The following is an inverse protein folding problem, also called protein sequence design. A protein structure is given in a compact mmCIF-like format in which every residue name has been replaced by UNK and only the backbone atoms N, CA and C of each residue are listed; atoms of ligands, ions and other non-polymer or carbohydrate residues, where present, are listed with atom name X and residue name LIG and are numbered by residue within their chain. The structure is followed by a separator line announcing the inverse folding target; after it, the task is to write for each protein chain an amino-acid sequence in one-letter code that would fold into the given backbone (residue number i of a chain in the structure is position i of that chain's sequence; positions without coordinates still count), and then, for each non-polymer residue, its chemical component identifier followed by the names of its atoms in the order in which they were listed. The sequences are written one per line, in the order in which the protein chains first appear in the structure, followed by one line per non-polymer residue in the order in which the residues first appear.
data_IF_026152453921
#
_entry.id   IF_026152453921
#
_cell.length_a   1.000
_cell.length_b   1.000
_cell.length_c   1.000
_cell.angle_alpha   90.00
_cell.angle_beta   90.00
_cell.angle_gamma   90.00
#
_symmetry.space_group_name_H-M   'P 1'
#
loop_
_entity.id
_entity.type
_entity.pdbx_description
1 polymer ?
#
# COMPACT_ATOMS: atom_id res chain seq x y z
N UNK A 1 -4.64 15.55 -3.12
CA UNK A 1 -3.89 14.02 -2.20
C UNK A 1 -3.39 13.12 -3.78
N UNK A 2 -4.32 12.36 -4.32
CA UNK A 2 -3.81 11.64 -5.58
C UNK A 2 -2.56 12.50 -6.37
N UNK A 3 -2.55 13.31 -6.87
CA UNK A 3 -1.76 13.87 -7.43
C UNK A 3 -0.15 14.21 -6.89
N UNK A 4 -0.01 14.39 -5.24
CA UNK A 4 0.65 14.50 -4.36
C UNK A 4 1.99 13.00 -4.51
N UNK A 5 0.88 12.21 -4.04
CA UNK A 5 1.34 10.80 -4.50
C UNK A 5 1.87 10.69 -5.82
N UNK A 6 1.61 10.93 -6.66
CA UNK A 6 2.04 10.58 -8.07
C UNK A 6 3.31 11.08 -8.31
N UNK A 7 3.62 12.15 -7.92
CA UNK A 7 5.42 13.32 -7.67
C UNK A 7 5.89 12.27 -7.00
N UNK A 8 5.51 11.42 -5.85
CA UNK A 8 6.38 10.73 -4.73
C UNK A 8 6.85 9.33 -5.50
N UNK A 9 5.46 9.27 -6.51
CA UNK A 9 5.80 7.49 -7.29
C UNK A 9 7.11 8.50 -8.68
N UNK A 10 6.99 9.55 -8.85
CA UNK A 10 8.10 9.73 -9.73
C UNK A 10 9.10 10.03 -9.20
N UNK A 11 9.28 10.49 -7.76
CA UNK A 11 10.51 10.57 -7.37
C UNK A 11 11.19 9.20 -6.71
N UNK A 12 10.30 8.25 -6.60
CA UNK A 12 11.21 6.79 -6.61
C UNK A 12 11.69 6.35 -7.58
N UNK A 13 10.57 6.70 -9.09
CA UNK A 13 10.89 6.20 -10.38
C UNK A 13 12.22 6.28 -10.90
N UNK A 14 12.86 7.81 -10.39
CA UNK A 14 14.04 8.57 -10.25
C UNK A 14 15.59 7.72 -9.27
N UNK A 15 14.90 7.55 -8.54
CA UNK A 15 16.02 7.25 -7.22
C UNK A 15 16.24 5.50 -7.76
N UNK A 16 15.18 4.79 -8.66
CA UNK A 16 15.55 3.33 -8.73
C UNK A 16 15.68 2.74 -7.16
N UNK A 17 15.18 2.71 -6.53
CA UNK A 17 15.35 2.03 -4.97
C UNK A 17 16.23 0.52 -5.08
N UNK A 18 16.04 -0.07 -4.59
CA UNK A 18 16.23 -1.93 -4.50
C UNK A 18 14.95 -2.28 -4.60
N UNK A 19 14.55 -1.73 -3.21
CA UNK A 19 12.89 -1.92 -3.16
C UNK A 19 12.40 -0.45 -2.50
N UNK A 20 10.85 -0.42 -3.52
CA UNK A 20 9.86 0.28 -2.85
C UNK A 20 9.06 0.21 -1.86
N UNK A 21 8.63 0.42 -0.86
CA UNK A 21 7.93 0.60 -0.25
C UNK A 21 6.90 1.52 0.33
N UNK A 22 5.42 1.63 0.23
CA UNK A 22 4.14 2.89 0.42
C UNK A 22 3.36 2.31 1.19
N UNK A 23 3.04 3.19 1.89
CA UNK A 23 2.28 2.90 3.21
C UNK A 23 1.06 4.00 3.20
N UNK A 24 0.06 3.91 3.50
CA UNK A 24 -0.92 5.14 3.62
C UNK A 24 -0.40 5.60 4.91
N UNK A 25 -1.28 7.07 5.06
CA UNK A 25 -0.66 7.74 6.01
C UNK A 25 -1.97 7.70 6.95
N UNK A 26 -0.90 7.25 8.54
CA UNK A 26 -1.20 6.79 9.52
C UNK A 26 -1.24 7.77 11.01
N UNK A 27 -2.38 8.66 11.37
CA UNK A 27 -2.45 9.60 12.31
C UNK A 27 -2.18 9.08 13.56
N UNK A 28 -1.14 8.58 14.02
CA UNK A 28 -1.03 7.90 15.34
C UNK A 28 -1.29 8.97 16.35
N UNK A 29 -1.55 8.52 17.52
CA UNK A 29 -2.29 9.63 18.78
C UNK A 29 -0.88 10.11 19.09
N UNK A 30 -1.38 11.14 19.42
CA UNK A 30 0.15 12.19 20.25
C UNK A 30 1.04 13.01 19.02
N UNK A 31 0.75 12.46 18.14
CA UNK A 31 2.12 12.47 17.16
C UNK A 31 1.39 13.99 16.35
N UNK A 32 2.64 14.59 15.68
CA UNK A 32 2.55 16.20 15.06
C UNK A 32 1.14 16.07 13.80
N UNK A 33 1.85 14.44 13.25
CA UNK A 33 0.83 14.23 12.44
C UNK A 33 -0.59 13.82 12.38
N UNK A 34 -1.00 13.78 13.71
CA UNK A 34 -2.32 13.60 13.74
C UNK A 34 -2.99 14.77 14.32
N UNK A 35 -2.08 15.57 14.54
CA UNK A 35 -2.70 17.55 15.29
C UNK A 35 -2.86 17.63 14.17
N UNK A 36 -2.10 18.03 13.28
CA UNK A 36 -2.69 18.56 11.80
C UNK A 36 -3.41 18.11 11.47
N UNK A 37 -3.60 16.63 11.01
CA UNK A 37 -5.24 15.84 10.63
C UNK A 37 -6.38 16.32 11.15
N UNK A 38 -5.96 16.51 11.85
CA UNK A 38 -7.53 17.08 13.24
C UNK A 38 -7.85 18.76 13.25
N UNK A 39 -6.55 19.03 12.66
CA UNK A 39 -7.12 20.58 12.71
C UNK A 39 -6.94 21.20 11.64
N UNK A 40 -6.94 20.26 10.58
CA UNK A 40 -7.28 20.67 8.92
C UNK A 40 -8.52 19.91 8.99
N UNK A 41 -9.10 19.02 9.60
CA UNK A 41 -10.83 17.78 9.35
C UNK A 41 -10.39 17.26 8.28
N UNK A 42 -9.09 16.46 8.57
CA UNK A 42 -8.71 15.24 7.41
C UNK A 42 -8.96 14.43 8.59
N UNK A 43 -8.77 14.41 10.10
CA UNK A 43 -8.98 12.85 10.73
C UNK A 43 -9.74 13.56 11.93
N UNK A 44 -10.63 12.43 12.09
CA UNK A 44 -11.73 13.18 13.75
C UNK A 44 -10.83 11.56 14.54
N UNK A 45 -10.28 12.01 15.94
CA UNK A 45 -10.30 11.10 16.59
C UNK A 45 -10.97 10.54 17.22
N UNK A 46 -11.58 9.34 17.17
CA UNK A 46 -12.53 8.53 18.24
C UNK A 46 -11.97 7.56 19.20
N UNK A 47 -12.23 7.29 20.65
CA UNK A 47 -11.57 6.31 21.52
C UNK A 47 -12.00 5.26 21.29
N UNK A 48 -12.82 4.75 20.18
CA UNK A 48 -13.40 3.27 19.84
C UNK A 48 -12.18 3.11 18.64
N UNK A 49 -11.40 3.84 18.05
CA UNK A 49 -10.32 4.11 16.77
C UNK A 49 -9.39 2.69 17.18
N UNK A 50 -9.88 1.54 16.38
CA UNK A 50 -9.10 0.40 16.67
C UNK A 50 -7.99 0.78 15.69
N UNK A 51 -6.64 1.12 15.87
CA UNK A 51 -5.27 1.47 15.25
C UNK A 51 -4.33 -0.24 14.83
N UNK A 52 -5.57 -0.93 14.73
CA UNK A 52 -5.11 -2.24 13.58
C UNK A 52 -4.36 -1.21 12.14
N UNK A 53 -3.20 -2.73 11.97
CA UNK A 53 -2.80 -2.78 10.88
C UNK A 53 -3.55 -1.77 9.70
N UNK A 54 -3.63 -0.89 9.60
CA UNK A 54 -4.94 -0.55 8.42
C UNK A 54 -3.67 0.28 7.35
N UNK A 55 -2.43 1.16 7.50
CA UNK A 55 -2.00 1.62 6.56
C UNK A 55 -1.77 0.96 5.25
N UNK A 56 -1.84 -0.25 5.39
CA UNK A 56 -1.78 -1.53 3.95
C UNK A 56 -3.07 -1.20 3.26
N UNK A 57 -4.25 -1.31 4.20
CA UNK A 57 -5.44 -1.86 3.76
C UNK A 57 -6.18 -0.63 3.70
N UNK A 58 -7.18 0.51 4.33
CA UNK A 58 -7.54 1.22 3.86
C UNK A 58 -6.80 2.92 4.46
N UNK A 59 -7.31 3.96 4.03
CA UNK A 59 -6.84 5.21 4.74
C UNK A 59 -7.93 5.64 6.10
N UNK A 60 -7.51 5.93 6.95
CA UNK A 60 -8.45 6.93 8.08
C UNK A 60 -8.68 8.09 8.35
N UNK A 61 -7.63 8.77 6.72
CA UNK A 61 -8.19 9.89 6.42
C UNK A 61 -9.24 10.39 5.62
N UNK A 62 -9.99 11.72 5.81
CA UNK A 62 -10.97 11.73 4.95
C UNK A 62 -10.17 12.59 3.81
N UNK A 63 -11.01 12.28 2.48
CA UNK A 63 -10.85 12.67 1.26
C UNK A 63 -12.46 13.44 0.73
N UNK A 64 -11.93 14.11 -0.54
CA UNK A 64 -12.95 14.99 -0.47
C UNK A 64 -13.73 14.15 -1.59
N UNK A 65 -13.64 13.12 -1.96
CA UNK A 65 -14.60 11.95 -2.40
C UNK A 65 -14.02 10.56 -2.29
N UNK A 66 -15.38 10.05 -2.18
CA UNK A 66 -14.98 8.04 -2.22
C UNK A 66 -14.02 7.89 -3.06
N UNK A 67 -14.32 8.51 -4.57
CA UNK A 67 -13.21 8.20 -6.07
C UNK A 67 -11.89 8.93 -5.12
N UNK A 68 -11.79 9.91 -4.89
CA UNK A 68 -10.07 10.01 -4.77
C UNK A 68 -9.85 8.95 -3.74
N UNK A 69 -10.18 8.64 -2.34
CA UNK A 69 -9.96 7.65 -1.48
C UNK A 69 -9.26 6.48 -2.17
N UNK A 70 -10.11 5.76 -3.05
CA UNK A 70 -10.47 4.26 -3.77
C UNK A 70 -8.91 4.82 -4.32
N UNK A 71 -8.72 5.55 -5.25
CA UNK A 71 -7.81 6.03 -5.99
C UNK A 71 -6.25 6.36 -5.36
N UNK A 72 -6.12 6.69 -4.06
CA UNK A 72 -4.89 6.98 -3.27
C UNK A 72 -4.73 5.53 -2.79
N UNK A 73 -5.81 4.61 -2.45
CA UNK A 73 -5.13 3.48 -1.78
C UNK A 73 -5.15 2.30 -3.08
N UNK A 74 -5.75 2.18 -4.48
CA UNK A 74 -5.11 1.50 -5.23
C UNK A 74 -3.76 1.98 -6.05
N UNK A 75 -3.04 3.25 -5.79
CA UNK A 75 -2.05 3.79 -5.70
C UNK A 75 -0.68 3.26 -4.88
N UNK A 76 -1.54 3.14 -4.29
CA UNK A 76 -0.23 2.52 -3.00
C UNK A 76 -0.13 1.50 -2.94
N UNK A 77 -0.99 0.36 -3.50
CA UNK A 77 -1.14 -1.34 -3.92
C UNK A 77 -0.30 -1.26 -4.72
N UNK A 78 -0.01 -0.42 -5.64
CA UNK A 78 0.40 -0.77 -7.14
C UNK A 78 1.62 0.37 -7.17
N UNK A 79 1.97 1.24 -6.49
CA UNK A 79 3.25 1.85 -6.47
C UNK A 79 4.62 1.33 -6.85
N UNK A 80 4.23 0.05 -6.18
CA UNK A 80 5.66 -0.71 -5.74
C UNK A 80 6.17 -1.52 -6.59
N UNK A 81 4.79 -2.15 -7.28
CA UNK A 81 4.99 -3.09 -8.77
C UNK A 81 5.71 -1.52 -10.28
N UNK A 82 4.98 -0.58 -9.72
CA UNK A 82 5.06 0.60 -11.47
C UNK A 82 6.84 0.94 -10.78
N UNK A 83 7.38 0.97 -9.71
CA UNK A 83 8.58 1.15 -9.50
C UNK A 83 9.32 -0.35 -10.22
N UNK A 84 9.37 -1.32 -10.05
CA UNK A 84 9.89 -2.16 -10.59
C UNK A 84 9.52 -2.02 -12.33
N UNK A 85 8.79 -1.80 -12.99
CA UNK A 85 8.04 -1.80 -13.63
C UNK A 85 7.43 -0.28 -14.80
N UNK A 86 8.91 0.68 -15.02
CA UNK A 86 8.45 1.97 -15.06
C UNK A 86 7.48 2.47 -16.22
N UNK A 87 7.41 1.39 -16.69
CA UNK A 87 6.78 1.81 -18.19
C UNK A 87 5.17 1.92 -17.63
N UNK A 88 4.65 1.28 -16.41
CA UNK A 88 3.38 1.40 -15.88
C UNK A 88 2.79 2.45 -15.71
N UNK A 89 3.85 4.32 -15.80
CA UNK A 89 3.36 4.85 -15.23
C UNK A 89 2.74 5.47 -15.96
N UNK A 90 2.27 5.57 -17.35
CA UNK A 90 1.46 6.27 -17.67
C UNK A 90 0.24 5.78 -17.87
N UNK A 91 -0.08 4.39 -17.46
CA UNK A 91 -1.46 3.68 -17.19
C UNK A 91 -1.86 4.17 -15.71
N UNK A 92 -0.65 4.47 -14.94
CA UNK A 92 -1.46 4.60 -13.31
C UNK A 92 -2.51 5.30 -12.87
N UNK A 93 -2.78 6.66 -13.46
CA UNK A 93 -4.08 7.41 -12.99
C UNK A 93 -5.26 6.70 -13.73
N UNK A 94 -5.43 5.56 -14.93
CA UNK A 94 -6.13 4.79 -15.24
C UNK A 94 -6.47 3.71 -14.53
N UNK A 95 -5.58 3.24 -13.59
CA UNK A 95 -5.47 1.72 -13.05
C UNK A 95 -6.25 2.00 -11.68
N UNK A 96 -5.56 3.25 -11.32
CA UNK A 96 -6.13 3.81 -10.00
C UNK A 96 -7.66 3.59 -9.34
N UNK A 97 -8.38 4.41 -10.83
CA UNK A 97 -9.54 4.84 -11.47
C UNK A 97 -10.56 3.72 -11.31
N UNK A 98 -9.83 2.22 -11.39
CA UNK A 98 -10.73 1.47 -11.58
C UNK A 98 -11.20 0.45 -10.55
N UNK A 99 -12.25 -0.07 -9.92
CA UNK A 99 -12.81 -0.51 -9.34
C UNK A 99 -12.10 -2.08 -7.95
N UNK A 100 -11.05 -1.89 -8.87
CA UNK A 100 -10.64 -3.54 -8.41
C UNK A 100 -9.58 -3.45 -7.70
N UNK A 101 -9.57 -2.80 -6.30
CA UNK A 101 -9.20 -3.04 -5.08
C UNK A 101 -8.59 -4.00 -4.37
N UNK A 102 -9.64 -5.42 -4.47
CA UNK A 102 -9.34 -6.63 -4.42
C UNK A 102 -8.27 -7.63 -5.25
N UNK A 103 -8.27 -7.12 -6.31
CA UNK A 103 -7.49 -7.42 -7.08
C UNK A 103 -5.82 -6.86 -7.42
N UNK A 104 -5.85 -5.94 -6.93
CA UNK A 104 -4.75 -5.08 -6.39
C UNK A 104 -4.07 -4.96 -5.07
N UNK A 105 -5.20 -5.71 -3.97
CA UNK A 105 -4.62 -6.21 -2.47
C UNK A 105 -3.93 -7.46 -3.31
N UNK A 106 -4.48 -8.46 -3.65
CA UNK A 106 -3.86 -9.65 -4.27
C UNK A 106 -2.24 -9.19 -4.97
N UNK A 107 -2.50 -8.33 -5.88
CA UNK A 107 -0.64 -8.20 -6.65
C UNK A 107 0.13 -7.48 -5.70
N UNK A 108 -0.25 -6.42 -4.69
CA UNK A 108 0.25 -6.24 -3.65
C UNK A 108 0.85 -7.33 -3.27
N UNK A 109 0.66 -8.32 -2.50
CA UNK A 109 1.02 -9.02 -1.56
C UNK A 109 1.50 -10.12 -2.52
N UNK A 110 1.71 -10.10 -3.53
CA UNK A 110 2.63 -11.02 -4.21
C UNK A 110 3.79 -9.97 -4.60
N UNK A 111 3.50 -8.91 -5.39
CA UNK A 111 4.85 -8.28 -5.14
C UNK A 111 5.32 -8.60 -3.79
N UNK A 112 5.20 -7.80 -2.57
CA UNK A 112 5.63 -7.87 -1.40
C UNK A 112 6.42 -9.07 -1.32
N UNK A 113 5.84 -10.44 -1.31
CA UNK A 113 6.36 -11.52 -1.45
C UNK A 113 7.53 -11.72 -2.18
N UNK A 114 7.73 -11.87 -3.15
CA UNK A 114 8.51 -11.40 -4.10
C UNK A 114 9.80 -10.39 -3.76
N UNK A 115 9.33 -9.44 -3.03
CA UNK A 115 10.72 -8.25 -2.86
C UNK A 115 11.16 -8.81 -1.32
N UNK A 116 10.43 -9.09 -0.55
CA UNK A 116 10.68 -9.79 1.23
C UNK A 116 11.80 -11.02 0.35
N UNK A 117 11.69 -12.40 -0.22
CA UNK A 117 12.01 -13.55 -0.38
C UNK A 117 12.65 -13.94 -1.46
N UNK A 118 13.13 -12.56 -2.38
CA UNK A 118 13.74 -13.11 -3.41
C UNK A 118 14.86 -11.55 -3.54
N UNK A 119 14.42 -10.44 -2.88
CA UNK A 119 15.29 -9.46 -3.30
C UNK A 119 15.93 -8.91 -2.15
N UNK A 120 15.37 -9.09 -0.76
CA UNK A 120 15.55 -9.09 0.58
C UNK A 120 16.35 -9.99 1.20
N UNK A 121 15.86 -11.26 0.62
CA UNK A 121 16.19 -12.53 1.92
C UNK A 121 16.50 -13.37 0.60
N UNK A 122 17.37 -13.34 -0.40
CA UNK A 122 17.75 -14.73 -0.94
C UNK A 122 17.88 -15.74 -0.54
N UNK A 123 16.38 -16.63 -0.80
CA UNK A 123 16.64 -18.13 0.19
C UNK A 123 17.24 -19.17 -0.73
N UNK A 124 17.82 -20.03 -0.49
CA UNK A 124 18.37 -21.11 -1.69
C UNK A 124 16.71 -21.64 -1.69
N UNK A 125 16.80 -22.33 -3.37
CA UNK A 125 15.69 -22.70 -3.90
C UNK A 125 14.74 -23.65 -3.16
N UNK A 126 15.38 -24.37 -2.67
CA UNK A 126 14.82 -25.64 -1.38
C UNK A 126 14.35 -25.38 -0.34
N UNK A 127 14.29 -24.23 0.18
CA UNK A 127 13.95 -23.19 1.02
C UNK A 127 12.33 -22.80 1.04
N UNK A 128 12.28 -22.90 -0.52
CA UNK A 128 10.79 -22.20 -0.74
C UNK A 128 10.00 -22.87 -0.74
N UNK A 129 10.18 -24.16 -0.93
CA UNK A 129 9.07 -25.19 -1.48
C UNK A 129 8.67 -25.91 0.48
N UNK A 130 9.71 -25.46 0.98
CA UNK A 130 9.48 -25.77 2.30
C UNK A 130 8.56 -24.77 3.03
N UNK A 131 8.69 -22.99 3.02
CA UNK A 131 7.82 -21.90 2.77
C UNK A 131 6.80 -21.78 2.76
N UNK A 132 6.11 -22.86 1.62
CA UNK A 132 5.00 -22.26 1.13
C UNK A 132 4.27 -22.76 1.70
N UNK A 133 3.85 -23.37 2.35
CA UNK A 133 2.29 -23.51 2.85
C UNK A 133 2.07 -22.60 4.60
N UNK A 134 3.36 -22.06 5.46
CA UNK A 134 3.73 -21.00 5.90
C UNK A 134 2.82 -19.82 5.09
N UNK A 135 3.28 -19.58 3.98
CA UNK A 135 3.02 -18.19 2.93
C UNK A 135 1.60 -18.23 2.19
N UNK A 136 0.92 -19.53 2.26
CA UNK A 136 -0.64 -19.89 1.47
C UNK A 136 -1.68 -19.75 3.27
N UNK A 137 -0.71 -20.37 4.29
CA UNK A 137 -1.59 -19.61 5.66
C UNK A 137 -1.72 -18.18 5.81
N UNK A 138 -0.44 -17.55 5.31
CA UNK A 138 -0.91 -16.01 5.84
C UNK A 138 -2.00 -15.34 4.94
N UNK A 139 -1.91 -15.79 3.38
CA UNK A 139 -2.50 -15.59 2.49
C UNK A 139 -4.19 -15.89 2.60
N UNK A 140 -4.53 -17.07 3.53
CA UNK A 140 -5.82 -17.52 3.77
C UNK A 140 -6.34 -17.12 5.18
N UNK A 141 -5.41 -16.10 5.57
CA UNK A 141 -6.04 -15.38 6.98
C UNK A 141 -6.04 -13.75 5.85
N UNK A 142 -5.41 -13.55 5.57
CA UNK A 142 -5.56 -12.04 4.58
C UNK A 142 -7.17 -12.32 4.02
N UNK A 143 -7.41 -13.01 2.85
CA UNK A 143 -8.81 -13.63 2.18
C UNK A 143 -9.95 -13.37 3.21
N UNK A 144 -9.58 -13.74 4.37
CA UNK A 144 -10.67 -14.08 5.60
C UNK A 144 -11.18 -12.84 6.06
N UNK A 145 -10.24 -11.73 6.34
CA UNK A 145 -10.52 -10.41 6.85
C UNK A 145 -11.32 -9.67 6.21
N UNK A 146 -11.40 -9.95 4.66
CA UNK A 146 -11.81 -9.07 3.86
C UNK A 146 -13.31 -9.31 4.01
#
# INVERSE_FOLDING_TARGET
AFEVDLRTLDLNLKIKPAVASFGLLYPFPGTAVAKMAIASGHFVEDKNTVYLESNKHSSMLTFKSKKEKMMVENLQKLAGIVVDFPFLRFIVPFLCSLPFTRFYHFLFYLHLGYCHKIRLSPIKFRNIIKEFPIFFGYFKTLISKT
#
